data_IF_768502686165
#
_entry.id   IF_768502686165
#
_cell.length_a   1.000
_cell.length_b   1.000
_cell.length_c   1.000
_cell.angle_alpha   90.00
_cell.angle_beta   90.00
_cell.angle_gamma   90.00
#
_symmetry.space_group_name_H-M   'P 1'
#
loop_
_entity.id
_entity.type
_entity.pdbx_description
1 polymer ?
#
# COMPACT_ATOMS: atom_id res chain seq x y z
N UNK A 1 11.85 -0.26 -38.47
CA UNK A 1 10.87 0.53 -38.24
C UNK A 1 10.84 1.77 -37.21
N UNK A 2 11.33 2.85 -37.70
CA UNK A 2 11.36 4.26 -37.63
C UNK A 2 10.69 4.27 -36.26
N UNK A 3 11.29 4.62 -35.36
CA UNK A 3 10.68 5.67 -34.16
C UNK A 3 10.19 7.26 -34.68
N UNK A 4 8.98 6.99 -34.78
CA UNK A 4 8.02 8.73 -35.27
C UNK A 4 8.53 9.02 -33.93
N UNK A 5 9.00 10.27 -34.40
CA UNK A 5 9.34 11.35 -33.37
C UNK A 5 8.03 12.29 -32.62
N UNK A 6 7.63 11.82 -31.42
CA UNK A 6 6.75 11.91 -30.79
C UNK A 6 6.27 11.18 -29.66
N UNK A 7 6.48 9.87 -29.19
CA UNK A 7 6.62 9.55 -28.28
C UNK A 7 7.37 9.68 -27.26
N UNK A 8 6.54 10.85 -26.46
CA UNK A 8 7.53 10.82 -25.07
C UNK A 8 7.13 9.72 -23.85
N UNK A 9 8.01 9.23 -23.62
CA UNK A 9 8.49 8.52 -22.73
C UNK A 9 7.61 8.01 -21.52
N UNK A 10 6.42 7.44 -21.52
CA UNK A 10 5.50 7.23 -20.29
C UNK A 10 6.42 7.14 -18.95
N UNK A 11 6.02 7.59 -18.36
CA UNK A 11 6.59 7.04 -16.69
C UNK A 11 5.80 5.69 -16.08
N UNK A 12 6.71 5.10 -16.00
CA UNK A 12 5.96 3.63 -15.18
C UNK A 12 5.02 4.02 -14.09
N UNK A 13 5.22 5.18 -13.05
CA UNK A 13 5.06 5.39 -12.15
C UNK A 13 5.38 6.86 -11.66
N UNK A 14 4.37 7.61 -10.81
CA UNK A 14 4.93 8.71 -9.81
C UNK A 14 4.12 8.62 -8.98
N UNK A 15 5.65 9.68 -7.92
CA UNK A 15 4.99 9.47 -6.74
C UNK A 15 4.42 10.53 -5.83
N UNK A 16 3.58 11.01 -5.40
CA UNK A 16 2.95 12.56 -5.16
C UNK A 16 2.39 11.73 -3.68
N UNK A 17 3.55 12.73 -2.89
CA UNK A 17 3.45 12.51 -1.31
C UNK A 17 1.78 13.33 -1.15
N UNK A 18 1.06 12.92 -0.77
CA UNK A 18 -0.27 13.54 -0.02
C UNK A 18 -0.02 14.11 1.08
N UNK A 19 0.98 13.16 2.15
CA UNK A 19 1.22 13.96 3.87
C UNK A 19 2.39 13.56 4.43
N UNK A 20 2.95 13.71 4.81
CA UNK A 20 4.11 13.46 5.49
C UNK A 20 3.72 13.19 6.80
N UNK A 21 2.34 13.05 7.17
CA UNK A 21 1.77 13.08 9.24
C UNK A 21 1.85 10.98 8.77
N UNK A 22 2.05 10.53 10.01
CA UNK A 22 1.91 9.25 10.47
C UNK A 22 1.71 9.29 11.55
N UNK A 23 0.80 8.24 11.85
CA UNK A 23 -0.26 8.10 13.40
C UNK A 23 0.68 6.68 14.23
N UNK A 24 1.90 6.23 13.24
CA UNK A 24 2.95 5.65 14.15
C UNK A 24 4.09 6.24 14.24
N UNK A 25 4.99 5.81 14.97
CA UNK A 25 6.64 6.24 15.01
C UNK A 25 7.61 5.09 14.79
N UNK A 26 7.05 4.10 14.02
CA UNK A 26 8.44 3.14 13.88
C UNK A 26 9.42 3.22 14.16
N UNK A 27 10.57 2.59 14.76
CA UNK A 27 11.65 2.74 15.03
C UNK A 27 12.87 2.68 13.93
N UNK A 28 12.28 1.66 12.79
CA UNK A 28 13.39 1.98 11.49
C UNK A 28 13.21 2.85 10.44
N UNK A 29 11.46 4.07 10.92
CA UNK A 29 11.52 5.24 10.32
C UNK A 29 12.57 6.12 10.19
N UNK A 30 12.73 6.64 9.25
CA UNK A 30 13.99 7.68 9.12
C UNK A 30 12.68 9.08 9.75
N UNK A 31 11.44 8.87 9.60
CA UNK A 31 11.13 10.15 9.70
C UNK A 31 11.18 11.39 8.67
N UNK A 32 10.61 12.48 8.88
CA UNK A 32 10.91 13.53 8.62
C UNK A 32 11.26 15.35 8.96
N UNK A 33 12.34 15.62 8.90
CA UNK A 33 11.96 16.87 9.71
C UNK A 33 11.49 18.50 8.72
N UNK A 34 10.64 17.74 7.84
CA UNK A 34 9.87 18.79 7.30
C UNK A 34 8.42 19.33 7.85
N UNK A 35 8.57 20.57 7.82
CA UNK A 35 6.30 20.79 8.56
C UNK A 35 5.50 19.66 8.10
N UNK A 36 5.17 19.13 8.90
CA UNK A 36 3.73 18.81 9.11
C UNK A 36 2.79 19.18 8.36
N UNK A 37 2.27 18.48 7.07
CA UNK A 37 0.76 19.10 6.23
C UNK A 37 -0.06 17.97 5.92
N UNK A 38 -1.06 18.24 5.44
CA UNK A 38 -1.61 17.56 4.22
C UNK A 38 -1.40 18.30 3.22
N UNK A 39 -1.47 17.59 2.03
CA UNK A 39 -1.48 18.45 0.22
C UNK A 39 -3.36 18.36 0.30
N UNK A 40 -4.31 19.64 -0.29
CA UNK A 40 -4.90 20.14 -0.49
C UNK A 40 -5.69 19.61 -1.64
N UNK A 41 -7.04 19.07 -1.48
CA UNK A 41 -7.60 18.69 -2.83
C UNK A 41 -7.47 19.64 -4.18
N UNK A 42 -7.25 20.49 -4.24
CA UNK A 42 -7.20 21.93 -4.98
C UNK A 42 -5.90 21.77 -5.35
N UNK A 43 -4.43 21.71 -4.33
CA UNK A 43 -3.06 21.27 -4.67
C UNK A 43 -2.55 20.33 -5.75
N UNK A 44 -3.38 18.98 -5.19
CA UNK A 44 -3.31 17.81 -5.58
C UNK A 44 -3.98 17.69 -7.04
N UNK A 45 -5.30 18.04 -7.14
CA UNK A 45 -5.88 18.63 -8.60
C UNK A 45 -4.92 19.26 -9.67
N UNK A 46 -4.30 20.45 -9.32
CA UNK A 46 -3.33 21.04 -9.97
C UNK A 46 -1.90 20.26 -10.56
N UNK A 47 -1.36 19.51 -9.47
CA UNK A 47 -0.18 18.53 -9.48
C UNK A 47 -0.91 17.42 -10.47
N UNK A 48 -1.71 16.62 -10.37
CA UNK A 48 -2.20 15.74 -10.93
C UNK A 48 -2.71 16.27 -12.51
N UNK A 49 -3.02 17.22 -12.65
CA UNK A 49 -3.34 18.04 -14.27
C UNK A 49 -1.77 17.72 -15.14
N UNK A 50 -0.82 18.63 -14.06
CA UNK A 50 0.69 18.54 -14.86
C UNK A 50 0.96 16.82 -15.29
N UNK A 51 0.19 15.66 -14.81
CA UNK A 51 0.90 14.59 -14.94
C UNK A 51 -0.12 13.49 -15.68
N UNK A 52 -0.74 14.50 -16.59
CA UNK A 52 -1.82 13.70 -17.16
C UNK A 52 -0.72 13.74 -18.25
N UNK A 53 -1.11 12.14 -19.09
CA UNK A 53 -0.24 12.09 -20.55
C UNK A 53 1.34 11.55 -20.67
N UNK A 54 1.39 11.44 -18.83
CA UNK A 54 3.46 11.23 -18.35
C UNK A 54 3.16 10.07 -17.66
N UNK A 55 1.94 9.65 -16.90
CA UNK A 55 1.98 8.60 -16.50
C UNK A 55 0.27 7.90 -16.61
N UNK A 56 0.65 6.75 -15.83
CA UNK A 56 -1.08 5.53 -15.79
C UNK A 56 -0.87 5.44 -14.36
N UNK A 57 0.38 5.75 -13.60
CA UNK A 57 -0.01 5.20 -12.22
C UNK A 57 0.41 6.07 -11.45
N UNK A 58 -0.53 6.88 -10.35
CA UNK A 58 -0.18 7.26 -9.45
C UNK A 58 -0.15 7.10 -7.64
N UNK A 59 1.18 6.66 -7.47
CA UNK A 59 1.69 6.50 -5.75
C UNK A 59 1.32 7.93 -4.81
N UNK A 60 0.25 7.58 -3.96
CA UNK A 60 0.02 8.84 -3.21
C UNK A 60 0.48 8.65 -1.48
N UNK A 61 2.06 8.48 -2.26
CA UNK A 61 2.65 8.06 -0.70
C UNK A 61 3.95 8.00 -0.93
N UNK A 62 4.91 8.84 -0.35
CA UNK A 62 6.49 8.41 -0.22
C UNK A 62 6.56 8.39 1.48
N UNK A 63 6.41 9.55 2.40
CA UNK A 63 6.54 9.86 3.68
C UNK A 63 5.39 9.94 4.21
N UNK A 64 5.08 9.42 5.55
CA UNK A 64 3.28 9.68 6.21
C UNK A 64 3.19 8.25 6.24
N UNK A 65 1.40 8.44 6.75
CA UNK A 65 0.16 7.32 6.40
C UNK A 65 -0.50 8.09 5.42
N UNK A 66 -0.97 7.70 4.31
CA UNK A 66 -2.00 7.54 3.57
C UNK A 66 -3.27 8.05 4.04
N UNK A 67 -3.87 6.56 5.21
CA UNK A 67 -5.17 7.25 5.13
C UNK A 67 -5.28 7.49 6.84
N UNK A 68 -4.24 8.52 7.03
CA UNK A 68 -4.12 9.96 8.18
C UNK A 68 -4.84 10.93 7.41
N UNK A 69 -4.73 10.76 5.80
CA UNK A 69 -5.26 12.08 5.01
C UNK A 69 -6.89 11.92 5.09
N UNK A 70 -7.54 13.64 5.25
CA UNK A 70 -8.75 13.23 5.59
C UNK A 70 -9.50 13.57 4.44
N UNK A 71 -8.92 13.90 3.48
CA UNK A 71 -9.18 13.90 1.72
C UNK A 71 -9.14 12.66 0.48
N UNK A 72 -8.08 11.79 1.07
CA UNK A 72 -7.64 10.78 0.67
C UNK A 72 -8.53 10.19 -0.39
N UNK A 73 -9.99 9.48 -0.44
CA UNK A 73 -11.07 9.14 -0.96
C UNK A 73 -11.35 10.19 -1.84
N UNK A 74 -11.59 11.57 -1.67
CA UNK A 74 -11.52 12.45 -3.04
C UNK A 74 -10.44 12.25 -3.39
N UNK A 75 -8.94 12.59 -3.77
CA UNK A 75 -7.77 12.85 -4.78
C UNK A 75 -7.78 11.17 -5.23
N UNK A 76 -8.43 10.28 -4.57
CA UNK A 76 -8.59 8.56 -5.36
C UNK A 76 -9.74 8.67 -6.74
N UNK A 77 -10.90 9.64 -6.03
CA UNK A 77 -11.79 9.27 -7.13
C UNK A 77 -11.42 10.50 -8.44
N UNK A 78 -10.59 12.17 -7.93
CA UNK A 78 -10.06 12.75 -8.65
C UNK A 78 -9.20 12.28 -9.79
N UNK A 79 -8.19 11.64 -9.05
CA UNK A 79 -7.05 11.15 -9.87
C UNK A 79 -7.85 9.58 -11.11
N UNK A 80 -8.44 9.20 -10.59
CA UNK A 80 -9.35 8.27 -11.32
C UNK A 80 -10.28 9.21 -12.48
N UNK A 81 -10.91 10.13 -12.52
CA UNK A 81 -11.79 10.80 -13.39
C UNK A 81 -10.11 11.30 -14.34
N UNK A 82 -9.54 11.75 -13.88
CA UNK A 82 -8.50 12.01 -14.83
C UNK A 82 -7.38 11.10 -15.28
N UNK A 83 -8.10 9.52 -15.26
CA UNK A 83 -7.46 8.41 -15.79
C UNK A 83 -6.39 7.73 -15.31
N UNK A 84 -6.25 7.71 -13.74
CA UNK A 84 -4.93 7.15 -13.31
C UNK A 84 -4.91 6.38 -12.63
N UNK A 85 -4.45 5.26 -12.19
CA UNK A 85 -5.15 4.26 -11.57
C UNK A 85 -4.06 4.43 -10.00
N UNK A 86 -4.58 4.79 -8.67
CA UNK A 86 -4.15 4.93 -7.90
C UNK A 86 -3.28 3.79 -7.23
N UNK A 87 -2.26 4.05 -6.18
CA UNK A 87 -1.86 3.30 -5.53
C UNK A 87 -1.40 4.01 -4.06
N UNK A 88 -1.68 3.22 -3.01
CA UNK A 88 -1.58 3.68 -1.86
C UNK A 88 0.07 2.71 -1.06
N UNK A 89 -0.04 2.76 0.07
CA UNK A 89 1.68 2.31 0.68
C UNK A 89 1.00 2.64 2.18
N UNK A 90 -0.02 1.73 2.83
CA UNK A 90 -0.35 1.73 4.06
C UNK A 90 0.39 0.84 5.47
N UNK A 91 0.32 1.39 7.15
CA UNK A 91 0.95 0.69 7.85
C UNK A 91 -0.28 -0.52 8.16
N UNK A 92 -1.72 0.14 7.83
CA UNK A 92 -2.56 -0.96 8.04
C UNK A 92 -3.29 -0.69 8.99
N UNK A 93 -3.03 0.41 9.73
CA UNK A 93 -3.65 0.33 11.28
C UNK A 93 -4.96 0.82 10.94
N UNK A 94 -5.21 1.71 9.95
CA UNK A 94 -6.32 2.51 9.87
C UNK A 94 -7.85 1.46 8.46
N UNK A 95 -7.27 0.41 8.12
CA UNK A 95 -8.07 -0.12 7.20
C UNK A 95 -9.74 -0.82 7.66
N UNK A 96 -9.44 -1.33 8.74
CA UNK A 96 -10.98 -1.62 9.64
C UNK A 96 -11.80 -0.33 9.47
N UNK A 97 -11.06 1.11 9.86
CA UNK A 97 -12.20 2.02 9.79
C UNK A 97 -12.44 3.28 8.46
N UNK A 98 -11.28 2.90 7.82
CA UNK A 98 -11.43 3.73 6.36
C UNK A 98 -10.96 3.34 5.62
N UNK A 99 -11.00 1.49 5.11
CA UNK A 99 -10.79 1.17 4.27
C UNK A 99 -12.20 0.52 3.39
N UNK A 100 -13.35 1.04 3.89
CA UNK A 100 -13.99 0.86 2.75
C UNK A 100 -13.92 2.07 1.83
N UNK A 101 -13.82 3.02 2.66
CA UNK A 101 -13.45 4.51 1.62
C UNK A 101 -13.18 4.90 0.28
N UNK A 102 -11.68 3.36 0.55
CA UNK A 102 -10.83 3.31 -0.64
C UNK A 102 -11.53 2.67 -1.68
N UNK A 103 -12.29 1.60 -1.26
CA UNK A 103 -13.09 0.79 -2.18
C UNK A 103 -13.67 1.37 -3.00
N UNK A 104 -14.78 2.30 -2.14
CA UNK A 104 -15.66 3.20 -3.37
C UNK A 104 -15.19 4.52 -3.78
N UNK A 105 -13.82 4.72 -3.54
CA UNK A 105 -13.41 5.47 -4.39
C UNK A 105 -12.58 5.25 -5.60
N UNK A 106 -12.62 3.74 -5.36
CA UNK A 106 -11.84 2.88 -6.78
C UNK A 106 -10.59 3.23 -6.75
N UNK A 107 -9.85 2.79 -5.51
CA UNK A 107 -8.59 2.67 -5.67
C UNK A 107 -8.03 1.56 -6.64
N UNK A 108 -7.10 1.55 -7.23
CA UNK A 108 -6.66 0.40 -7.89
C UNK A 108 -5.59 -0.18 -7.13
N UNK A 109 -4.98 -0.06 -6.55
CA UNK A 109 -3.67 -0.62 -5.53
C UNK A 109 -3.87 -0.15 -4.02
N UNK A 110 -3.60 -1.25 -3.06
CA UNK A 110 -3.19 -1.02 -1.63
C UNK A 110 -2.05 -2.24 -1.49
N UNK A 111 -0.82 -1.43 -1.00
CA UNK A 111 0.05 -1.88 -0.68
C UNK A 111 -0.04 -2.02 1.18
N UNK A 112 0.28 -2.89 1.94
CA UNK A 112 0.15 -2.94 3.26
C UNK A 112 1.13 -3.68 4.20
N UNK A 113 2.01 -2.69 5.19
CA UNK A 113 3.53 -2.85 5.59
C UNK A 113 3.14 -3.57 6.72
N UNK A 114 2.91 -5.05 6.82
CA UNK A 114 2.55 -5.62 7.76
C UNK A 114 3.60 -5.69 9.12
N UNK A 115 5.07 -4.93 8.93
CA UNK A 115 6.08 -5.24 9.70
C UNK A 115 5.70 -4.01 11.08
N UNK A 116 4.42 -3.47 11.01
CA UNK A 116 4.07 -2.05 11.96
C UNK A 116 4.45 -2.36 13.36
N UNK A 117 4.37 -3.64 13.49
CA UNK A 117 4.21 -4.31 15.14
C UNK A 117 5.24 -4.54 15.14
N UNK A 118 5.90 -3.35 16.57
CA UNK A 118 7.97 -4.02 16.98
C UNK A 118 7.27 -5.02 17.92
N UNK A 119 8.57 -5.55 18.34
CA UNK A 119 8.71 -6.87 19.32
C UNK A 119 8.36 -6.00 20.66
N UNK A 120 7.31 -7.08 21.50
CA UNK A 120 6.93 -6.97 22.60
C UNK A 120 5.79 -6.55 22.70
N UNK A 121 4.85 -5.92 21.79
CA UNK A 121 3.51 -5.93 21.85
C UNK A 121 2.71 -6.82 22.16
N UNK A 122 1.06 -6.51 22.38
CA UNK A 122 0.10 -7.10 22.67
C UNK A 122 0.51 -8.51 21.64
N UNK A 123 -0.08 -9.54 21.85
CA UNK A 123 0.15 -10.45 20.83
C UNK A 123 -1.93 -10.73 20.42
N UNK A 124 -2.80 -10.15 20.92
CA UNK A 124 -4.13 -10.33 20.56
C UNK A 124 -4.33 -8.63 20.36
N UNK A 125 -3.42 -8.14 20.24
CA UNK A 125 -3.76 -6.74 19.27
C UNK A 125 -3.47 -6.72 17.83
N UNK A 126 -2.08 -7.93 17.93
CA UNK A 126 -1.46 -8.25 16.53
C UNK A 126 -2.37 -8.89 15.97
N UNK A 127 -2.95 -10.08 16.38
CA UNK A 127 -3.94 -10.62 15.60
C UNK A 127 -5.11 -10.01 15.04
N UNK A 128 -5.84 -9.35 15.89
CA UNK A 128 -6.90 -8.05 15.56
C UNK A 128 -6.45 -7.62 14.52
N UNK A 129 -4.86 -6.99 14.40
CA UNK A 129 -4.88 -6.10 13.53
C UNK A 129 -4.39 -6.86 12.18
N UNK A 130 -4.25 -8.30 11.50
CA UNK A 130 -3.59 -9.02 11.11
C UNK A 130 -5.17 -9.62 10.42
N UNK A 131 -6.27 -9.37 11.40
CA UNK A 131 -7.52 -10.02 10.75
C UNK A 131 -8.53 -8.88 10.36
N UNK A 132 -8.06 -7.76 10.32
CA UNK A 132 -8.66 -6.44 9.99
C UNK A 132 -7.77 -5.70 8.44
N UNK A 133 -7.02 -6.53 8.61
CA UNK A 133 -5.61 -6.09 7.60
C UNK A 133 -6.52 -7.45 6.16
N UNK A 134 -6.55 -8.66 6.52
CA UNK A 134 -7.20 -9.72 5.69
C UNK A 134 -8.88 -9.38 5.41
N UNK A 135 -9.52 -9.47 6.31
CA UNK A 135 -11.09 -8.63 6.05
C UNK A 135 -11.10 -7.59 4.87
N UNK A 136 -9.63 -6.65 5.14
CA UNK A 136 -10.17 -5.62 3.90
C UNK A 136 -9.67 -5.89 2.81
N UNK A 137 -8.53 -6.83 2.93
CA UNK A 137 -7.85 -7.64 1.63
C UNK A 137 -9.11 -8.70 0.88
N UNK A 138 -9.67 -9.25 1.44
CA UNK A 138 -10.74 -10.08 0.53
C UNK A 138 -12.02 -9.17 0.24
N UNK A 139 -12.60 -8.03 0.91
CA UNK A 139 -13.39 -7.41 0.47
C UNK A 139 -12.78 -6.16 -0.87
N UNK A 140 -11.67 -5.95 -0.43
CA UNK A 140 -10.99 -4.98 -2.02
C UNK A 140 -10.90 -5.71 -3.15
N UNK A 141 -10.29 -7.21 -2.74
CA UNK A 141 -10.52 -8.16 -3.83
C UNK A 141 -11.70 -8.14 -4.67
N UNK A 142 -13.02 -8.57 -4.02
CA UNK A 142 -13.61 -8.64 -4.51
C UNK A 142 -14.57 -7.50 -5.66
N UNK A 143 -14.06 -6.73 -5.32
CA UNK A 143 -13.58 -5.15 -6.01
C UNK A 143 -13.36 -5.23 -7.13
N UNK A 144 -12.10 -5.82 -7.10
CA UNK A 144 -10.90 -5.64 -8.05
C UNK A 144 -10.12 -5.00 -8.12
N UNK A 145 -9.95 -4.56 -6.24
CA UNK A 145 -8.29 -3.73 -6.15
C UNK A 145 -7.35 -4.63 -5.64
N UNK A 146 -6.03 -4.04 -6.33
CA UNK A 146 -4.86 -4.91 -6.05
C UNK A 146 -4.44 -4.68 -4.63
N UNK A 147 -4.90 -5.87 -3.65
CA UNK A 147 -3.73 -6.10 -2.42
C UNK A 147 -2.85 -6.86 -2.22
N UNK A 148 -1.51 -5.91 -1.76
CA UNK A 148 0.19 -6.37 -1.77
C UNK A 148 0.31 -6.46 -0.22
N UNK A 149 0.68 -7.61 0.83
CA UNK A 149 0.80 -7.46 2.23
C UNK A 149 2.72 -7.73 1.90
N UNK A 150 2.90 -6.89 2.71
CA UNK A 150 4.74 -6.66 2.33
C UNK A 150 5.36 -6.89 3.84
N UNK A 151 5.91 -7.81 4.40
CA UNK A 151 6.68 -8.13 5.01
C UNK A 151 8.12 -7.61 5.03
N UNK A 152 8.82 -7.36 6.08
CA UNK A 152 10.17 -6.63 5.84
C UNK A 152 11.07 -7.46 6.45
N UNK A 153 12.28 -7.87 6.37
CA UNK A 153 13.62 -8.34 7.66
C UNK A 153 13.12 -10.11 7.18
N UNK A 154 12.69 -10.49 5.58
CA UNK A 154 13.31 -11.81 5.36
C UNK A 154 14.78 -11.60 4.83
N UNK A 155 14.97 -12.80 5.39
CA UNK A 155 16.39 -13.25 4.84
C UNK A 155 16.43 -13.86 3.59
N UNK A 156 17.86 -13.85 2.64
CA UNK A 156 17.83 -14.47 1.18
C UNK A 156 16.90 -15.39 0.89
N UNK A 157 16.69 -16.18 1.50
CA UNK A 157 16.05 -17.35 1.36
C UNK A 157 14.53 -17.30 2.17
N UNK A 158 13.88 -16.44 2.25
CA UNK A 158 12.58 -16.37 2.65
C UNK A 158 12.59 -16.85 4.62
N UNK A 159 13.36 -16.66 5.38
CA UNK A 159 13.15 -17.17 6.26
C UNK A 159 12.97 -15.65 6.86
N UNK A 160 11.72 -15.79 8.30
CA UNK A 160 11.90 -14.42 9.00
C UNK A 160 12.97 -13.71 9.79
N UNK A 161 13.78 -13.22 9.34
CA UNK A 161 14.68 -12.77 10.78
C UNK A 161 14.39 -11.76 11.64
N UNK A 162 13.59 -12.37 12.71
CA UNK A 162 13.31 -12.00 13.79
C UNK A 162 11.71 -11.33 13.73
N UNK A 163 11.62 -10.53 14.86
CA UNK A 163 10.29 -9.40 15.37
C UNK A 163 9.23 -10.46 14.81
N UNK A 164 8.25 -9.82 14.77
CA UNK A 164 6.34 -10.75 14.48
C UNK A 164 6.34 -11.67 12.93
N UNK A 165 7.37 -11.51 12.58
CA UNK A 165 7.26 -11.96 10.83
C UNK A 165 7.19 -13.46 11.52
N UNK A 166 7.86 -14.28 11.69
CA UNK A 166 7.08 -15.48 12.35
C UNK A 166 5.84 -15.98 12.83
N UNK A 167 5.05 -15.20 13.28
CA UNK A 167 3.90 -15.60 14.16
C UNK A 167 2.71 -14.65 12.70
N UNK A 168 3.36 -13.59 11.93
CA UNK A 168 2.63 -13.24 10.89
C UNK A 168 2.19 -14.66 9.62
N UNK A 169 3.29 -14.85 9.60
CA UNK A 169 3.27 -15.76 8.61
C UNK A 169 2.74 -17.32 9.27
N UNK A 170 2.39 -17.70 9.86
CA UNK A 170 1.77 -18.62 10.77
C UNK A 170 0.71 -18.79 10.25
N UNK A 171 -0.09 -17.13 11.26
CA UNK A 171 -0.88 -16.62 10.99
C UNK A 171 -1.85 -16.65 9.57
N UNK A 172 -0.94 -16.38 8.53
CA UNK A 172 -1.08 -16.61 7.14
C UNK A 172 -1.06 -17.78 6.55
N UNK A 173 -0.07 -18.59 7.37
CA UNK A 173 -0.28 -20.50 6.62
C UNK A 173 -1.86 -20.86 7.30
N UNK A 174 -1.94 -20.79 8.62
CA UNK A 174 -3.36 -21.04 9.00
C UNK A 174 -4.48 -20.38 8.23
N UNK A 175 -4.29 -19.13 7.61
CA UNK A 175 -5.38 -19.17 7.06
C UNK A 175 -5.52 -19.14 5.53
N UNK A 176 -4.29 -19.49 5.15
CA UNK A 176 -4.70 -19.86 3.65
C UNK A 176 -3.48 -21.25 3.30
N UNK A 177 -4.28 -22.08 3.89
CA UNK A 177 -3.68 -23.51 3.98
C UNK A 177 -3.70 -24.16 2.49
N UNK A 178 -4.31 -23.57 1.37
CA UNK A 178 -4.05 -24.36 -0.02
C UNK A 178 -2.95 -23.40 -0.57
N UNK A 179 -1.98 -22.76 -0.04
CA UNK A 179 -1.36 -21.83 -0.58
C UNK A 179 0.27 -22.30 -0.59
N UNK A 180 0.84 -22.28 -1.47
CA UNK A 180 2.28 -22.74 -1.46
C UNK A 180 3.39 -21.27 -0.76
N UNK A 181 3.09 -21.13 0.38
CA UNK A 181 4.42 -20.26 0.95
C UNK A 181 5.39 -20.80 0.79
N UNK A 182 6.44 -22.07 0.53
CA UNK A 182 7.77 -22.78 0.70
C UNK A 182 8.54 -21.68 -0.48
N UNK A 183 8.47 -21.25 -1.56
CA UNK A 183 9.71 -20.55 -2.08
C UNK A 183 8.75 -19.04 -2.31
N UNK A 184 9.13 -18.44 -0.90
CA UNK A 184 9.13 -17.08 -0.35
C UNK A 184 10.69 -16.80 -0.47
N UNK A 185 11.00 -17.51 -1.82
CA UNK A 185 12.79 -17.06 -1.87
C UNK A 185 12.60 -15.63 -2.86
N UNK A 186 13.48 -14.81 -2.24
CA UNK A 186 13.72 -13.44 -2.96
C UNK A 186 13.43 -13.49 -4.08
N UNK A 187 11.26 -12.49 -4.22
CA UNK A 187 11.31 -13.04 -5.84
C UNK A 187 11.17 -11.50 -5.89
N UNK A 188 11.96 -10.53 -6.57
CA UNK A 188 11.59 -9.33 -7.06
C UNK A 188 9.94 -8.77 -7.24
N UNK A 189 9.18 -9.98 -7.50
CA UNK A 189 7.70 -10.31 -8.23
C UNK A 189 6.90 -10.68 -6.99
N UNK A 190 7.35 -10.85 -5.87
CA UNK A 190 6.22 -10.98 -4.98
C UNK A 190 5.60 -12.31 -5.05
N UNK A 191 4.86 -13.20 -3.90
CA UNK A 191 3.79 -14.21 -4.17
C UNK A 191 2.51 -13.69 -4.24
N UNK A 192 1.59 -14.51 -4.68
CA UNK A 192 0.29 -14.19 -4.93
C UNK A 192 -0.12 -15.17 -3.97
N UNK A 193 -1.02 -14.81 -3.07
CA UNK A 193 -1.94 -15.80 -2.42
C UNK A 193 -3.36 -16.32 -2.91
N UNK A 194 -4.46 -15.40 -4.05
CA UNK A 194 -5.03 -16.02 -4.40
C UNK A 194 -4.89 -15.90 -6.01
N UNK A 195 -5.03 -16.84 -6.92
CA UNK A 195 -4.72 -16.96 -8.58
C UNK A 195 -5.82 -16.18 -9.22
N UNK A 196 -6.75 -15.42 -8.22
CA UNK A 196 -7.83 -14.19 -8.85
C UNK A 196 -7.98 -13.18 -8.46
N UNK A 197 -6.82 -12.49 -8.94
CA UNK A 197 -6.77 -11.01 -8.89
C UNK A 197 -6.28 -9.98 -10.14
#
# INVERSE_FOLDING_TARGET
>A
MRKTKGDKAMLKRVYLEITNICNLSCSFCPGTKRQRRFLSPEEFRHLAEKLVGHTRHLYLHVMGEPLTHPHLPEMIRLAGEMGFKSAITTNGTLLATRGQALIDAGVYKVNISVHSFEDGEDTGAMERYLEDILDFADRASSHGVLTVLRLWNLDGHGEALGGNNPRTLDYLRARFPDTDMTPWKFSPRGARLRDKL
#
